data_IF_313016142169
#
_entry.id   IF_313016142169
#
_cell.length_a   1.000
_cell.length_b   1.000
_cell.length_c   1.000
_cell.angle_alpha   90.00
_cell.angle_beta   90.00
_cell.angle_gamma   90.00
#
_symmetry.space_group_name_H-M   'P 1'
#
loop_
_entity.id
_entity.type
_entity.pdbx_description
1 polymer ?
#
# COMPACT_ATOMS: atom_id res chain seq x y z
N UNK A 1 4.48 19.31 -29.24
CA UNK A 1 4.44 19.57 -28.06
C UNK A 1 4.29 18.51 -27.21
N UNK A 2 5.68 18.23 -26.60
CA UNK A 2 5.64 16.96 -25.60
C UNK A 2 4.74 17.39 -24.33
N UNK A 3 3.76 16.98 -24.17
CA UNK A 3 2.87 16.84 -22.74
C UNK A 3 3.41 16.40 -22.00
N UNK A 4 3.77 17.68 -20.73
CA UNK A 4 4.23 17.21 -19.41
C UNK A 4 3.37 15.93 -19.08
N UNK A 5 4.01 14.89 -18.41
CA UNK A 5 3.26 13.86 -17.49
C UNK A 5 2.55 14.58 -16.47
N UNK A 6 1.24 14.03 -16.21
CA UNK A 6 0.26 14.48 -14.93
C UNK A 6 0.04 13.62 -14.23
N UNK A 7 0.62 12.14 -14.55
CA UNK A 7 0.73 11.32 -12.94
C UNK A 7 1.89 10.70 -13.21
N UNK A 8 2.12 10.17 -11.78
CA UNK A 8 3.22 9.61 -11.61
C UNK A 8 3.79 8.41 -10.66
N UNK A 9 3.80 7.47 -10.79
CA UNK A 9 4.20 5.97 -10.17
C UNK A 9 5.77 5.89 -9.26
N UNK A 10 5.60 5.89 -8.43
CA UNK A 10 6.64 5.71 -7.41
C UNK A 10 7.21 4.05 -6.80
N UNK A 11 7.59 2.84 -7.45
CA UNK A 11 7.94 1.65 -6.87
C UNK A 11 8.93 1.85 -5.98
N UNK A 12 8.14 0.88 -4.80
CA UNK A 12 9.27 0.41 -3.84
C UNK A 12 9.38 -1.01 -3.81
N UNK A 13 10.21 -1.65 -4.24
CA UNK A 13 9.94 -3.12 -4.51
C UNK A 13 10.05 -3.83 -3.24
N UNK A 14 10.15 -3.46 -1.56
CA UNK A 14 10.17 -4.24 -0.68
C UNK A 14 9.36 -4.49 0.05
N UNK A 15 9.10 -5.92 0.80
CA UNK A 15 7.89 -6.57 1.33
C UNK A 15 9.23 -7.02 2.72
N UNK A 16 8.00 -6.83 3.46
CA UNK A 16 8.27 -7.48 5.32
C UNK A 16 8.31 -9.07 5.37
N UNK A 17 7.15 -9.53 4.41
CA UNK A 17 6.75 -10.73 3.96
C UNK A 17 6.18 -11.27 2.78
N UNK A 18 6.36 -12.38 1.87
CA UNK A 18 6.74 -12.36 0.86
C UNK A 18 5.23 -13.62 0.95
N UNK A 19 4.23 -12.68 0.05
CA UNK A 19 2.66 -13.61 -0.24
C UNK A 19 2.78 -14.47 -1.18
N UNK A 20 2.14 -15.98 -0.81
CA UNK A 20 1.98 -16.89 -2.11
C UNK A 20 1.48 -16.59 -3.50
N UNK A 21 0.42 -15.24 -3.05
CA UNK A 21 0.17 -15.11 -4.13
C UNK A 21 0.06 -13.85 -5.36
N UNK A 22 1.43 -12.95 -4.64
CA UNK A 22 1.89 -12.27 -5.65
C UNK A 22 2.75 -12.50 -6.30
N UNK A 23 2.81 -12.38 -7.75
CA UNK A 23 3.96 -11.71 -8.33
C UNK A 23 4.40 -10.38 -9.15
N UNK A 24 3.95 -9.51 -8.36
CA UNK A 24 4.90 -8.63 -8.64
C UNK A 24 6.39 -8.34 -8.72
N UNK A 25 6.96 -7.54 -8.84
CA UNK A 25 8.07 -6.99 -8.89
C UNK A 25 8.69 -6.40 -7.29
N UNK A 26 9.16 -7.67 -6.59
CA UNK A 26 9.21 -7.44 -5.36
C UNK A 26 10.36 -8.09 -4.39
N UNK A 27 11.17 -7.46 -3.90
CA UNK A 27 12.01 -8.55 -2.39
C UNK A 27 11.97 -8.52 -1.00
N UNK A 28 12.65 -9.64 -0.27
CA UNK A 28 12.73 -9.58 0.99
C UNK A 28 12.99 -8.56 1.60
N UNK A 29 12.97 -7.64 2.61
CA UNK A 29 13.24 -6.29 2.64
C UNK A 29 14.36 -6.68 3.48
N UNK A 30 15.07 -8.11 4.44
CA UNK A 30 15.59 -8.02 5.19
C UNK A 30 16.93 -7.79 4.39
N UNK A 31 17.75 -6.98 5.02
CA UNK A 31 19.38 -7.64 4.17
C UNK A 31 19.49 -6.49 2.51
N UNK A 32 18.42 -5.46 2.55
CA UNK A 32 18.35 -4.94 1.08
C UNK A 32 19.19 -3.95 1.72
N UNK A 33 19.54 -3.00 0.71
CA UNK A 33 20.08 -1.74 0.92
C UNK A 33 19.19 -0.34 0.58
N UNK A 34 18.24 -0.43 1.76
CA UNK A 34 17.14 0.34 1.53
C UNK A 34 17.39 1.88 1.06
N UNK A 35 18.39 2.33 2.06
CA UNK A 35 18.60 3.96 2.16
C UNK A 35 19.66 4.04 0.79
N UNK A 36 20.02 3.34 0.06
CA UNK A 36 20.78 3.19 -1.45
C UNK A 36 19.95 3.20 -1.90
N UNK A 37 19.09 2.43 -2.25
CA UNK A 37 18.01 2.59 -3.12
C UNK A 37 16.93 3.89 -2.91
N UNK A 38 16.53 3.87 -2.30
CA UNK A 38 15.76 5.38 -1.66
C UNK A 38 16.88 7.07 -2.42
N UNK A 39 18.10 6.42 -1.84
CA UNK A 39 18.81 7.91 -2.50
C UNK A 39 19.08 7.70 -3.89
N UNK A 40 19.01 6.83 -4.56
CA UNK A 40 18.54 6.31 -6.22
C UNK A 40 17.82 6.84 -6.66
N UNK A 41 16.53 6.48 -5.85
CA UNK A 41 15.15 6.66 -6.48
C UNK A 41 15.14 8.40 -6.11
N UNK A 42 15.49 8.77 -5.00
CA UNK A 42 15.16 10.29 -4.96
C UNK A 42 15.90 11.02 -6.05
N UNK A 43 17.68 10.91 -6.77
CA UNK A 43 18.39 11.60 -7.67
C UNK A 43 17.39 11.43 -8.74
N UNK A 44 17.37 10.10 -8.90
CA UNK A 44 15.99 10.08 -9.96
C UNK A 44 14.65 10.84 -10.44
N UNK A 45 14.23 11.15 -9.53
CA UNK A 45 12.90 11.74 -9.36
C UNK A 45 13.23 13.53 -9.41
N UNK A 46 14.67 13.80 -9.28
CA UNK A 46 15.07 15.27 -9.06
C UNK A 46 15.25 15.34 -10.89
N UNK A 47 15.91 14.75 -11.33
CA UNK A 47 16.16 14.38 -13.17
C UNK A 47 15.31 14.49 -13.43
N UNK A 48 14.10 13.98 -13.34
CA UNK A 48 13.00 14.32 -14.42
C UNK A 48 12.32 15.72 -13.60
N UNK A 49 12.73 16.84 -12.85
CA UNK A 49 12.36 17.98 -12.98
C UNK A 49 10.62 18.06 -13.13
N UNK A 50 9.96 17.45 -12.29
CA UNK A 50 8.55 17.34 -12.24
C UNK A 50 7.84 18.56 -11.25
N UNK A 51 7.11 18.94 -11.69
CA UNK A 51 6.74 20.66 -10.89
C UNK A 51 5.12 20.00 -10.24
N UNK A 52 4.48 19.65 -11.43
CA UNK A 52 3.33 19.70 -11.15
C UNK A 52 2.27 17.97 -11.91
N UNK A 53 1.82 17.64 -11.10
CA UNK A 53 1.14 16.43 -10.68
C UNK A 53 -0.25 16.28 -10.32
N UNK A 54 -1.36 15.66 -11.20
CA UNK A 54 -2.51 15.37 -10.45
C UNK A 54 -2.54 14.26 -9.76
N UNK A 55 -1.94 13.18 -10.00
CA UNK A 55 -1.80 11.75 -9.01
C UNK A 55 0.11 11.41 -9.17
N UNK A 56 -0.58 11.13 -7.50
CA UNK A 56 0.94 10.40 -7.37
C UNK A 56 0.81 8.98 -6.53
N UNK A 57 1.25 8.34 -7.36
CA UNK A 57 0.77 6.89 -7.16
C UNK A 57 2.30 6.24 -6.06
N UNK A 58 2.61 5.84 -5.04
CA UNK A 58 3.76 5.08 -4.52
C UNK A 58 2.83 3.83 -4.09
N UNK A 59 3.74 2.57 -4.93
CA UNK A 59 2.94 1.07 -4.86
C UNK A 59 4.33 0.44 -4.85
N UNK A 60 3.94 -1.15 -5.25
CA UNK A 60 4.95 -2.04 -5.78
C UNK A 60 5.07 -3.29 -4.75
N UNK A 61 6.33 -3.42 -4.16
CA UNK A 61 5.73 -4.59 -2.76
C UNK A 61 5.14 -4.21 -1.95
N UNK A 62 5.80 -3.27 -0.79
CA UNK A 62 5.20 -2.63 0.47
C UNK A 62 5.53 -1.77 0.89
N UNK A 63 5.31 0.16 0.16
CA UNK A 63 5.50 1.12 0.70
C UNK A 63 5.92 1.36 1.96
N UNK A 64 4.57 0.90 2.69
CA UNK A 64 5.07 0.69 4.29
C UNK A 64 5.80 -0.40 5.05
N UNK A 65 6.61 -0.91 4.51
CA UNK A 65 7.33 -2.16 4.51
C UNK A 65 9.12 -1.55 5.41
N UNK A 66 8.95 -0.69 4.52
CA UNK A 66 10.55 0.59 4.99
C UNK A 66 10.66 0.95 6.62
N UNK A 67 11.28 1.76 7.16
CA UNK A 67 11.10 2.38 8.74
C UNK A 67 10.56 3.60 9.05
N UNK A 68 9.72 4.05 9.91
CA UNK A 68 9.32 5.58 9.64
C UNK A 68 10.59 6.56 9.38
N UNK A 69 11.64 6.80 8.98
CA UNK A 69 12.20 7.80 8.74
C UNK A 69 12.80 7.66 7.48
N UNK A 70 12.74 6.23 7.24
CA UNK A 70 12.87 6.51 5.50
C UNK A 70 11.95 6.68 5.08
N UNK A 71 10.37 6.31 5.75
CA UNK A 71 9.10 6.65 4.74
C UNK A 71 9.40 8.69 4.63
N UNK A 72 9.57 8.99 6.23
CA UNK A 72 9.72 10.27 5.92
C UNK A 72 10.56 11.05 4.94
N UNK A 73 11.64 10.04 5.06
CA UNK A 73 12.60 10.67 4.01
C UNK A 73 11.93 10.78 2.23
N UNK A 74 11.54 9.59 1.75
CA UNK A 74 10.89 9.34 0.70
C UNK A 74 10.02 10.21 0.73
N UNK A 75 8.89 10.92 1.69
CA UNK A 75 7.56 11.72 0.98
C UNK A 75 8.19 12.97 1.21
N UNK A 76 9.08 13.49 2.45
CA UNK A 76 9.49 14.56 2.26
C UNK A 76 10.33 15.14 0.70
N UNK A 77 10.77 14.24 0.03
CA UNK A 77 11.68 14.46 -1.08
C UNK A 77 10.96 14.50 -2.07
N UNK A 78 10.08 13.11 -2.10
CA UNK A 78 8.91 13.37 -3.31
C UNK A 78 8.32 14.56 -3.43
N UNK A 79 7.89 15.34 -2.23
CA UNK A 79 7.03 16.38 -2.55
C UNK A 79 7.61 17.94 -2.25
N UNK A 80 8.98 18.06 -2.11
CA UNK A 80 9.94 18.84 -1.92
C UNK A 80 9.25 19.97 -3.11
N UNK A 81 9.54 19.64 -4.03
CA UNK A 81 9.66 20.50 -5.67
C UNK A 81 8.01 20.42 -6.47
N UNK A 82 7.01 19.67 -6.11
CA UNK A 82 6.26 19.59 -6.37
C UNK A 82 4.76 20.47 -6.03
N UNK A 83 3.96 21.29 -6.76
CA UNK A 83 2.90 22.65 -6.86
C UNK A 83 2.11 21.61 -6.19
N UNK A 84 2.23 21.40 -4.68
CA UNK A 84 0.67 19.94 -3.89
C UNK A 84 -0.83 21.30 -4.26
N UNK A 85 -0.93 22.29 -4.64
CA UNK A 85 -1.90 22.76 -4.89
C UNK A 85 -2.97 22.12 -6.29
N UNK A 86 -2.33 21.52 -6.96
CA UNK A 86 -2.21 20.42 -8.16
C UNK A 86 -2.71 19.32 -8.40
N UNK A 87 -2.26 19.09 -7.01
CA UNK A 87 -1.69 17.85 -6.45
C UNK A 87 -3.35 17.13 -5.93
N UNK A 88 -4.30 16.63 -6.74
CA UNK A 88 -6.08 15.87 -6.43
C UNK A 88 -5.68 14.82 -5.94
N UNK A 89 -4.43 13.62 -6.18
CA UNK A 89 -4.25 12.38 -5.01
C UNK A 89 -2.87 12.02 -4.94
N UNK A 90 -2.75 11.39 -4.09
CA UNK A 90 -1.63 11.31 -3.45
C UNK A 90 -1.41 9.77 -2.45
N UNK A 91 -1.43 9.21 -3.60
CA UNK A 91 -1.90 7.10 -2.75
C UNK A 91 -0.42 6.52 -2.50
N UNK A 92 -0.99 5.90 -1.94
CA UNK A 92 0.36 5.13 -0.88
C UNK A 92 -0.63 3.89 -0.64
N UNK A 93 0.26 2.44 -1.30
CA UNK A 93 -0.30 0.91 -0.59
C UNK A 93 0.59 1.01 0.88
N UNK A 94 -0.44 0.35 1.41
CA UNK A 94 0.01 -0.18 3.37
C UNK A 94 -0.38 -1.26 2.57
N UNK A 95 0.27 -1.95 4.14
CA UNK A 95 -0.53 -3.58 4.43
C UNK A 95 -0.91 -3.32 5.80
N UNK A 96 -1.92 -3.89 6.41
CA UNK A 96 -2.13 -3.46 8.40
C UNK A 96 -1.49 -4.06 9.38
N UNK A 97 -0.44 -4.72 9.10
CA UNK A 97 0.83 -5.06 10.30
C UNK A 97 1.73 -4.10 9.85
N UNK A 98 2.05 -3.50 9.02
CA UNK A 98 3.32 -2.80 8.86
C UNK A 98 2.98 -0.99 9.11
N UNK A 99 1.67 -0.96 9.68
CA UNK A 99 1.49 0.49 9.80
C UNK A 99 1.32 0.88 11.55
N UNK A 100 2.50 1.32 11.66
CA UNK A 100 3.11 1.21 13.01
C UNK A 100 2.32 2.94 13.12
N UNK A 101 2.09 3.30 14.61
CA UNK A 101 1.76 4.66 15.47
C UNK A 101 2.93 5.93 14.27
N UNK A 102 4.03 5.37 14.37
CA UNK A 102 5.31 6.45 13.84
C UNK A 102 4.91 7.13 12.29
N UNK A 103 4.79 5.59 11.92
CA UNK A 103 4.28 5.73 10.01
C UNK A 103 3.35 6.41 9.73
N UNK A 104 1.80 6.35 10.73
CA UNK A 104 1.04 6.92 10.48
C UNK A 104 0.67 8.65 10.75
N UNK A 105 1.89 8.91 11.64
CA UNK A 105 2.26 10.09 11.88
C UNK A 105 3.13 10.65 10.79
N UNK A 106 4.23 9.87 10.37
CA UNK A 106 4.21 10.52 8.85
C UNK A 106 3.84 10.53 7.99
N UNK A 107 2.84 10.00 7.67
CA UNK A 107 1.60 9.91 6.70
C UNK A 107 1.20 10.99 6.73
N UNK A 108 0.30 11.53 8.12
CA UNK A 108 -0.16 12.59 8.29
C UNK A 108 0.79 14.34 7.94
N UNK A 109 1.93 14.19 8.03
CA UNK A 109 2.54 15.55 7.87
C UNK A 109 2.92 15.82 6.65
N UNK A 110 2.86 14.79 5.72
CA UNK A 110 2.85 14.60 4.43
C UNK A 110 1.42 15.23 3.18
N UNK A 111 1.74 15.61 2.10
CA UNK A 111 0.45 15.42 1.58
C UNK A 111 -0.44 14.18 0.90
N UNK A 112 0.22 12.76 1.33
CA UNK A 112 -0.68 11.92 1.15
C UNK A 112 -2.15 12.32 1.40
N UNK A 113 -3.14 11.94 0.86
CA UNK A 113 -4.65 11.74 0.71
C UNK A 113 -5.42 10.88 0.59
N UNK A 114 -4.66 9.66 0.47
CA UNK A 114 -5.50 8.35 0.09
C UNK A 114 -4.24 7.34 0.65
N UNK A 115 -5.34 6.35 1.12
CA UNK A 115 -4.09 4.86 1.97
C UNK A 115 -5.28 4.26 0.92
N UNK A 116 -4.47 2.64 0.06
CA UNK A 116 -4.74 1.84 -0.48
C UNK A 116 -4.16 0.02 0.42
N UNK A 117 -5.22 0.11 1.33
CA UNK A 117 -4.76 -0.71 2.36
C UNK A 117 -4.73 -2.55 1.86
N UNK A 118 -3.67 -3.56 2.04
CA UNK A 118 -3.85 -4.68 1.27
C UNK A 118 -4.43 -5.53 2.19
N UNK A 119 -5.99 -5.98 2.63
CA UNK A 119 -6.47 -6.49 3.49
C UNK A 119 -6.51 -7.98 3.09
N UNK A 120 -6.88 -8.30 2.09
CA UNK A 120 -7.55 -9.08 0.84
C UNK A 120 -8.53 -10.16 1.37
N UNK A 121 -8.73 -10.67 2.93
CA UNK A 121 -9.93 -11.45 3.06
C UNK A 121 -9.87 -10.68 4.52
N UNK A 122 -11.10 -10.85 5.38
CA UNK A 122 -11.46 -10.55 6.81
C UNK A 122 -11.37 -12.09 7.79
N UNK A 123 -11.28 -13.42 6.74
CA UNK A 123 -10.94 -14.62 7.48
C UNK A 123 -9.00 -14.69 7.95
N UNK A 124 -8.85 -15.27 8.79
CA UNK A 124 -7.58 -15.26 9.24
C UNK A 124 -7.05 -16.84 9.16
N UNK A 125 -7.66 -18.05 8.57
CA UNK A 125 -7.32 -18.70 7.86
C UNK A 125 -6.86 -18.59 6.99
N UNK A 126 -7.67 -17.96 6.13
CA UNK A 126 -7.51 -17.33 4.49
C UNK A 126 -5.92 -16.86 4.41
N UNK A 127 -6.04 -15.97 5.52
CA UNK A 127 -4.69 -15.01 5.33
C UNK A 127 -3.77 -15.60 5.86
N UNK A 128 -3.53 -16.34 6.72
CA UNK A 128 -2.51 -17.40 7.13
C UNK A 128 -1.98 -18.43 5.65
N UNK A 129 -3.10 -18.82 4.99
CA UNK A 129 -2.93 -20.16 3.86
C UNK A 129 -2.96 -18.80 2.55
N UNK A 130 -2.94 -17.80 2.23
CA UNK A 130 -2.02 -16.89 1.22
C UNK A 130 -1.19 -16.00 1.39
N UNK A 131 -0.09 -16.56 2.94
CA UNK A 131 1.26 -16.27 3.49
C UNK A 131 0.88 -15.29 4.15
N UNK A 132 -0.06 -13.91 4.51
CA UNK A 132 -0.14 -12.75 5.04
C UNK A 132 0.31 -12.54 6.50
N UNK A 133 1.24 -12.10 6.78
CA UNK A 133 1.59 -11.70 8.27
C UNK A 133 0.76 -10.56 9.52
N UNK A 134 -0.39 -10.32 9.12
CA UNK A 134 -1.01 -9.69 9.54
C UNK A 134 -2.60 -10.67 9.87
N UNK A 135 -3.46 -10.36 11.06
CA UNK A 135 -4.80 -10.83 11.02
C UNK A 135 -5.94 -9.82 10.91
N UNK A 136 -7.19 -10.67 11.10
CA UNK A 136 -8.52 -10.03 11.16
C UNK A 136 -7.69 -8.28 12.59
N UNK A 137 -7.96 -8.45 13.51
CA UNK A 137 -7.91 -7.54 14.43
C UNK A 137 -7.04 -6.51 13.97
N UNK A 138 -5.54 -6.57 13.45
CA UNK A 138 -5.05 -5.91 12.94
C UNK A 138 -5.12 -5.02 11.88
N UNK A 139 -6.30 -5.34 10.51
CA UNK A 139 -6.81 -4.85 10.10
C UNK A 139 -7.88 -3.73 10.76
N UNK A 140 -8.97 -3.90 11.30
CA UNK A 140 -9.88 -3.42 12.03
C UNK A 140 -9.07 -1.96 12.89
N UNK A 141 -7.46 -2.34 13.54
CA UNK A 141 -6.82 -1.16 14.21
C UNK A 141 -6.20 -0.51 13.30
N UNK A 142 -5.48 -1.19 12.13
CA UNK A 142 -4.97 -0.14 10.97
C UNK A 142 -6.13 0.85 10.25
N UNK A 143 -7.44 0.78 10.15
CA UNK A 143 -8.19 1.24 9.88
C UNK A 143 -8.65 2.18 10.65
N UNK A 144 -8.86 2.05 12.11
CA UNK A 144 -9.22 2.88 13.42
C UNK A 144 -8.68 4.01 12.96
N UNK A 145 -6.99 3.55 13.52
CA UNK A 145 -6.33 4.58 13.32
C UNK A 145 -5.73 5.30 12.29
N UNK A 146 -6.10 4.95 10.79
CA UNK A 146 -5.87 5.87 10.00
C UNK A 146 -7.06 6.80 10.13
N UNK A 147 -8.26 6.23 10.34
CA UNK A 147 -9.45 7.28 10.53
C UNK A 147 -9.38 8.82 11.66
N UNK A 148 -8.86 7.98 12.71
CA UNK A 148 -8.57 8.77 14.13
C UNK A 148 -6.93 9.54 13.76
N UNK A 149 -6.29 9.34 12.61
CA UNK A 149 -5.30 10.07 12.56
C UNK A 149 -5.62 11.56 11.13
N UNK A 150 -7.02 10.93 10.55
CA UNK A 150 -7.99 11.80 9.39
C UNK A 150 -7.62 11.45 8.50
N UNK A 151 -7.35 10.52 7.96
CA UNK A 151 -7.79 9.73 6.56
C UNK A 151 -8.99 9.07 6.42
N UNK A 152 -9.81 9.70 5.64
CA UNK A 152 -11.30 9.83 4.66
C UNK A 152 -11.21 8.80 3.68
N UNK A 153 -9.99 9.14 3.06
CA UNK A 153 -9.93 8.16 1.38
C UNK A 153 -9.17 7.28 1.99
N UNK A 154 -9.78 5.66 2.42
CA UNK A 154 -9.31 4.21 2.65
C UNK A 154 -9.76 3.73 1.30
N UNK A 155 -8.89 2.86 0.03
CA UNK A 155 -9.01 1.84 -0.16
C UNK A 155 -8.93 0.62 0.50
N UNK A 156 -9.85 -0.34 0.08
CA UNK A 156 -9.16 -1.61 0.72
C UNK A 156 -9.08 -2.62 -0.74
N UNK A 157 -7.98 -3.43 -0.71
CA UNK A 157 -8.02 -4.75 -1.91
C UNK A 157 -8.58 -6.10 -0.94
N UNK A 158 -9.19 -6.89 -2.03
CA UNK A 158 -9.93 -7.78 -1.43
C UNK A 158 -9.74 -8.74 -2.40
N UNK A 159 -9.18 -10.02 -2.38
CA UNK A 159 -8.54 -10.92 -2.70
C UNK A 159 -10.50 -12.38 -2.70
N UNK A 160 -10.96 -12.77 -3.58
CA UNK A 160 -12.00 -13.73 -4.36
C UNK A 160 -11.54 -15.04 -4.87
N UNK A 161 -12.09 -15.94 -4.13
CA UNK A 161 -12.02 -17.40 -5.27
C UNK A 161 -10.71 -18.11 -4.66
N UNK A 162 -10.34 -17.46 -2.95
CA UNK A 162 -9.24 -18.31 -2.44
C UNK A 162 -9.66 -19.35 -2.33
N UNK A 163 -8.27 -20.63 -2.29
CA UNK A 163 -8.68 -22.20 -2.05
C UNK A 163 -9.74 -22.38 -0.85
N UNK A 164 -10.91 -22.85 -1.35
CA UNK A 164 -11.57 -23.18 -0.11
C UNK A 164 -12.71 -22.08 0.34
N UNK A 165 -12.64 -20.97 -0.32
CA UNK A 165 -13.22 -20.21 0.41
C UNK A 165 -14.73 -20.21 -0.32
N UNK A 166 -15.87 -20.30 0.42
CA UNK A 166 -17.21 -19.81 -0.05
C UNK A 166 -17.86 -18.73 -0.86
N UNK A 167 -18.59 -18.34 -1.10
CA UNK A 167 -19.16 -17.46 -1.77
C UNK A 167 -20.22 -16.34 -0.13
N UNK A 168 -20.47 -17.51 0.94
CA UNK A 168 -21.16 -16.52 1.98
C UNK A 168 -19.46 -15.99 2.55
N UNK A 169 -18.61 -16.36 2.70
CA UNK A 169 -16.77 -15.98 2.62
C UNK A 169 -17.05 -13.99 2.61
N UNK A 170 -16.97 -14.31 0.76
CA UNK A 170 -16.68 -13.64 -0.07
C UNK A 170 -18.07 -12.25 0.27
N UNK A 171 -19.54 -13.15 0.58
CA UNK A 171 -20.22 -12.01 0.78
C UNK A 171 -19.88 -10.90 2.36
N UNK A 172 -19.27 -11.81 3.02
CA UNK A 172 -19.21 -11.33 4.65
C UNK A 172 -17.58 -10.28 4.67
N UNK A 173 -16.30 -10.55 3.43
CA UNK A 173 -15.88 -9.70 3.08
C UNK A 173 -16.40 -8.33 2.37
N UNK A 174 -17.37 -8.42 1.91
CA UNK A 174 -17.87 -7.19 1.41
C UNK A 174 -18.99 -6.22 2.40
N UNK A 175 -19.19 -7.03 3.17
CA UNK A 175 -20.24 -6.93 4.23
C UNK A 175 -19.14 -5.85 5.56
N UNK A 176 -18.33 -6.69 5.73
CA UNK A 176 -17.08 -5.88 6.89
C UNK A 176 -16.62 -4.84 6.10
N UNK A 177 -16.18 -4.53 4.41
CA UNK A 177 -15.81 -3.46 4.16
C UNK A 177 -17.27 -2.31 4.68
N UNK A 178 -18.35 -2.48 4.21
CA UNK A 178 -19.34 -1.42 4.55
C UNK A 178 -19.51 -1.36 5.97
N UNK A 179 -19.50 -2.17 6.66
CA UNK A 179 -18.75 -1.72 8.12
C UNK A 179 -18.63 -0.74 8.80
N UNK A 180 -17.07 -0.61 7.74
CA UNK A 180 -16.11 -0.17 8.21
C UNK A 180 -15.88 1.55 7.22
N UNK A 181 -16.62 1.51 6.47
CA UNK A 181 -16.93 2.69 5.78
C UNK A 181 -15.56 2.99 5.13
N UNK A 182 -15.04 2.52 3.87
CA UNK A 182 -13.87 2.99 3.51
C UNK A 182 -14.65 3.54 2.59
N UNK A 183 -13.87 4.09 1.38
CA UNK A 183 -13.81 4.95 0.54
C UNK A 183 -14.41 3.54 -0.98
N UNK A 184 -13.53 3.07 -0.76
CA UNK A 184 -13.70 2.03 -2.09
C UNK A 184 -12.80 0.55 -1.29
N UNK A 185 -13.24 -0.30 -2.58
CA UNK A 185 -12.42 -1.69 -2.66
C UNK A 185 -12.46 -2.13 -3.87
N UNK A 186 -11.05 -2.72 -4.06
CA UNK A 186 -10.69 -3.27 -5.07
C UNK A 186 -10.66 -4.79 -5.11
N UNK A 187 -11.40 -5.50 -5.90
CA UNK A 187 -11.38 -7.00 -5.51
C UNK A 187 -10.38 -7.45 -6.62
N UNK A 188 -9.89 -8.58 -6.84
CA UNK A 188 -9.53 -9.52 -7.67
C UNK A 188 -9.63 -10.52 -7.43
N UNK A 189 -9.96 -11.60 -8.49
CA UNK A 189 -9.68 -13.12 -8.57
C UNK A 189 -7.86 -13.94 -8.44
N UNK A 190 -7.83 -14.77 -7.74
CA UNK A 190 -6.89 -15.27 -7.65
C UNK A 190 -6.36 -16.16 -8.92
N UNK A 191 -5.92 -16.56 -10.06
CA UNK A 191 -5.42 -16.98 -11.14
C UNK A 191 -5.35 -18.92 -9.96
N UNK A 192 -4.95 -20.17 -10.56
CA UNK A 192 -4.12 -20.94 -10.05
C UNK A 192 -3.36 -21.03 -9.71
N UNK A 193 -3.23 -21.05 -8.15
CA UNK A 193 -1.95 -20.63 -6.98
C UNK A 193 -1.27 -21.91 -7.84
N UNK A 194 0.22 -22.27 -8.45
CA UNK A 194 0.67 -22.64 -8.12
C UNK A 194 1.53 -23.36 -7.12
N UNK A 195 1.24 -24.25 -6.29
CA UNK A 195 2.16 -24.42 -5.08
C UNK A 195 3.30 -24.88 -5.76
N UNK A 196 4.42 -23.95 -5.17
CA UNK A 196 5.66 -24.74 -5.05
C UNK A 196 5.99 -26.12 -4.65
N UNK A 197 5.90 -27.04 -4.60
CA UNK A 197 6.46 -28.32 -4.26
C UNK A 197 7.03 -27.94 -3.27
N UNK A 198 7.24 -28.43 -1.82
CA UNK A 198 8.01 -28.25 -0.95
C UNK A 198 9.69 -28.51 -1.42
#
# INVERSE_FOLDING_TARGET
MQTKPTSAYVHIPFCTQICYYCDFSKVFIKNQPVDDYLRALIREWELLDIKELRTLYIGGGTPTAISAEQLDYLLSNLQKNLDLSKLEEFTIEANPGDLTVDKIEVLKKSAVNRVSLGVQTFDDKHLRQIGRSHNQAQIYESIDSLKAAGFHNISIDLIYALPGQTMDQVKENVVNRNIMKTSSAVASALGPIINPEP
#
